data_IF_522661659337
#
_entry.id   IF_522661659337
#
_cell.length_a   1.000
_cell.length_b   1.000
_cell.length_c   1.000
_cell.angle_alpha   90.00
_cell.angle_beta   90.00
_cell.angle_gamma   90.00
#
_symmetry.space_group_name_H-M   'P 1'
#
loop_
_entity.id
_entity.type
_entity.pdbx_description
1 polymer ?
#
# COMPACT_ATOMS: atom_id res chain seq x y z
N UNK A 1 -88.26 7.59 33.92
CA UNK A 1 -88.50 8.90 34.25
C UNK A 1 -87.45 9.58 34.62
N UNK A 2 -87.13 10.50 33.92
CA UNK A 2 -86.00 11.27 34.01
C UNK A 2 -85.27 11.99 35.42
N UNK A 3 -83.82 11.96 35.36
CA UNK A 3 -83.13 13.19 36.05
C UNK A 3 -82.30 12.98 35.48
N UNK A 4 -81.25 13.89 35.04
CA UNK A 4 -80.62 14.79 35.00
C UNK A 4 -80.16 15.29 35.88
N UNK A 5 -78.83 14.27 36.95
CA UNK A 5 -77.96 15.27 37.48
C UNK A 5 -77.17 16.25 37.10
N UNK A 6 -76.69 17.88 36.87
CA UNK A 6 -75.93 18.49 36.17
C UNK A 6 -74.26 18.30 37.32
N UNK A 7 -73.41 17.97 37.40
CA UNK A 7 -72.25 17.70 38.42
C UNK A 7 -71.80 19.02 37.48
N UNK A 8 -70.96 19.90 38.82
CA UNK A 8 -70.30 20.97 38.44
C UNK A 8 -68.93 20.95 38.07
N UNK A 9 -68.23 22.03 37.76
CA UNK A 9 -67.22 22.38 36.53
C UNK A 9 -66.02 22.31 37.23
N UNK A 10 -65.74 21.86 38.82
CA UNK A 10 -64.57 21.67 39.34
C UNK A 10 -64.08 20.03 39.30
N UNK A 11 -64.88 19.36 38.55
CA UNK A 11 -64.31 17.69 38.52
C UNK A 11 -63.80 17.13 37.28
N UNK A 12 -63.50 18.26 36.07
CA UNK A 12 -62.70 17.58 35.68
C UNK A 12 -61.75 18.42 35.04
N UNK A 13 -61.31 19.29 36.06
CA UNK A 13 -59.37 19.30 36.11
C UNK A 13 -58.79 18.74 36.85
N UNK A 14 -59.47 17.99 38.10
CA UNK A 14 -58.57 17.05 38.63
C UNK A 14 -58.69 15.58 38.34
N UNK A 15 -59.76 14.99 37.25
CA UNK A 15 -59.47 13.99 36.76
C UNK A 15 -58.41 14.40 35.49
N UNK A 16 -58.75 15.07 34.63
CA UNK A 16 -57.22 15.23 33.97
C UNK A 16 -55.98 15.43 34.30
N UNK A 17 -55.58 15.85 35.13
CA UNK A 17 -54.33 16.24 35.98
C UNK A 17 -53.44 14.51 36.82
N UNK A 18 -55.15 13.65 36.94
CA UNK A 18 -54.80 12.92 37.72
C UNK A 18 -54.42 11.74 36.20
N UNK A 19 -55.31 11.63 34.95
CA UNK A 19 -54.58 10.78 33.94
C UNK A 19 -53.75 11.23 33.09
N UNK A 20 -53.29 12.40 33.27
CA UNK A 20 -52.02 12.49 32.36
C UNK A 20 -50.89 12.14 33.50
N UNK A 21 -51.18 12.18 34.92
CA UNK A 21 -49.71 11.74 35.81
C UNK A 21 -49.27 10.32 35.78
N UNK A 22 -50.66 9.26 35.58
CA UNK A 22 -50.49 7.96 35.15
C UNK A 22 -50.19 7.52 34.33
N UNK A 23 -50.36 7.86 32.88
CA UNK A 23 -49.93 8.04 31.62
C UNK A 23 -47.96 8.16 31.60
N UNK A 24 -47.79 9.02 32.67
CA UNK A 24 -46.44 9.80 32.84
C UNK A 24 -45.59 8.63 33.53
N UNK A 25 -46.61 7.92 34.45
CA UNK A 25 -45.67 7.19 35.45
C UNK A 25 -45.20 5.74 34.69
N UNK A 26 -46.43 5.72 34.25
CA UNK A 26 -46.02 4.58 32.77
C UNK A 26 -45.66 4.31 31.71
N UNK A 27 -45.13 5.61 31.40
CA UNK A 27 -44.39 5.50 30.24
C UNK A 27 -42.53 5.65 30.29
N UNK A 28 -42.51 5.65 31.51
CA UNK A 28 -41.42 5.93 32.52
C UNK A 28 -40.72 4.61 32.90
N UNK A 29 -41.83 3.47 33.02
CA UNK A 29 -41.49 1.86 33.06
C UNK A 29 -41.24 1.32 32.43
N UNK A 30 -41.12 1.73 30.37
CA UNK A 30 -40.53 1.27 29.36
C UNK A 30 -39.39 1.82 28.83
N UNK A 31 -38.88 2.12 29.78
CA UNK A 31 -37.15 3.22 29.00
C UNK A 31 -36.59 2.56 30.18
N UNK A 32 -36.81 1.34 31.10
CA UNK A 32 -35.39 0.44 31.40
C UNK A 32 -35.13 -0.53 30.33
N UNK A 33 -34.21 -0.45 29.63
CA UNK A 33 -34.02 -1.67 29.00
C UNK A 33 -32.91 -1.56 27.59
N UNK A 34 -32.78 -0.11 27.03
CA UNK A 34 -31.90 -0.32 26.30
C UNK A 34 -30.12 -0.67 26.69
N UNK A 35 -30.26 -1.68 27.34
CA UNK A 35 -28.54 -1.66 27.78
C UNK A 35 -27.58 -1.79 26.38
N UNK A 36 -26.61 -0.24 26.26
CA UNK A 36 -25.99 -0.47 25.59
C UNK A 36 -24.71 -1.29 26.31
N UNK A 37 -24.83 -2.47 25.16
CA UNK A 37 -23.53 -3.27 25.81
C UNK A 37 -22.30 -2.53 25.17
N UNK A 38 -21.71 -1.48 25.83
CA UNK A 38 -20.21 -1.25 25.41
C UNK A 38 -19.74 -2.83 25.46
N UNK A 39 -19.59 -3.33 24.37
CA UNK A 39 -18.63 -4.14 23.95
C UNK A 39 -17.39 -3.54 25.03
N UNK A 40 -16.96 -5.16 25.73
CA UNK A 40 -15.86 -5.22 25.99
C UNK A 40 -14.79 -4.86 25.67
N UNK A 41 -13.87 -3.86 26.28
CA UNK A 41 -13.05 -3.95 24.86
C UNK A 41 -11.91 -5.05 24.79
N UNK A 42 -11.57 -5.51 23.61
CA UNK A 42 -11.29 -7.04 24.13
C UNK A 42 -9.54 -6.67 24.27
N UNK A 43 -9.48 -7.58 25.15
CA UNK A 43 -7.50 -6.98 25.80
C UNK A 43 -6.92 -8.12 25.33
N UNK A 44 -6.95 -9.52 24.44
CA UNK A 44 -5.98 -9.82 24.16
C UNK A 44 -5.47 -9.90 22.81
N UNK A 45 -5.19 -10.75 21.96
CA UNK A 45 -4.48 -10.13 20.97
C UNK A 45 -4.70 -10.22 19.19
N UNK A 46 -4.33 -9.66 18.93
CA UNK A 46 -4.85 -10.16 17.07
C UNK A 46 -4.22 -10.19 16.21
N UNK A 47 -4.18 -11.80 15.62
CA UNK A 47 -3.14 -12.73 14.33
C UNK A 47 -3.60 -11.42 13.25
N UNK A 48 -3.13 -10.71 12.75
CA UNK A 48 -3.10 -10.33 11.41
C UNK A 48 -3.02 -10.89 10.28
N UNK A 49 -3.69 -10.93 8.99
CA UNK A 49 -4.11 -11.52 7.79
C UNK A 49 -4.10 -10.68 6.45
N UNK A 50 -3.54 -11.05 5.70
CA UNK A 50 -4.04 -10.95 4.38
C UNK A 50 -5.66 -10.95 4.18
N UNK A 51 -6.07 -10.37 3.09
CA UNK A 51 -7.52 -11.04 3.01
C UNK A 51 -7.44 -11.41 1.88
N UNK A 52 -8.72 -11.94 1.46
CA UNK A 52 -8.57 -13.32 0.18
C UNK A 52 -7.75 -12.38 -1.43
N UNK A 53 -8.13 -11.03 -1.08
CA UNK A 53 -8.51 -10.68 -2.45
C UNK A 53 -7.24 -9.69 -2.69
N UNK A 54 -5.96 -9.79 -1.65
CA UNK A 54 -5.20 -9.18 -1.27
C UNK A 54 -5.08 -7.28 -1.45
N UNK A 55 -6.32 -7.27 -1.05
CA UNK A 55 -6.29 -5.40 -1.08
C UNK A 55 -6.29 -4.52 0.60
N UNK A 56 -6.15 -5.27 1.52
CA UNK A 56 -5.83 -5.55 2.94
C UNK A 56 -5.07 -6.03 3.70
N UNK A 57 -5.33 -6.34 5.26
CA UNK A 57 -4.86 -6.81 6.28
C UNK A 57 -6.12 -6.62 6.92
N UNK A 58 -6.83 -8.31 7.28
CA UNK A 58 -7.55 -8.28 8.19
C UNK A 58 -7.52 -9.10 9.64
N UNK A 59 -8.12 -9.15 10.45
CA UNK A 59 -7.62 -9.99 11.92
C UNK A 59 -7.92 -11.02 12.45
N UNK A 60 -7.86 -11.76 13.01
CA UNK A 60 -8.70 -12.96 14.22
C UNK A 60 -8.25 -12.22 15.79
N UNK A 61 -9.18 -12.59 16.67
CA UNK A 61 -9.15 -12.77 17.99
C UNK A 61 -8.44 -13.67 18.64
N UNK A 62 -7.35 -13.95 18.99
CA UNK A 62 -6.53 -14.71 19.58
C UNK A 62 -5.99 -14.52 21.08
N UNK A 63 -6.05 -15.51 21.60
CA UNK A 63 -5.75 -16.09 23.06
C UNK A 63 -4.48 -17.01 22.77
N UNK A 64 -2.94 -16.54 23.00
CA UNK A 64 -2.24 -17.38 23.09
C UNK A 64 -1.64 -17.85 24.98
N UNK A 65 -1.58 -19.08 24.46
CA UNK A 65 -1.32 -19.95 25.66
C UNK A 65 0.02 -19.95 26.48
N UNK A 66 0.88 -19.18 25.60
CA UNK A 66 2.26 -18.59 26.58
C UNK A 66 2.19 -17.00 27.21
N UNK A 67 2.46 -17.08 28.06
CA UNK A 67 2.98 -15.33 28.64
C UNK A 67 4.27 -15.13 28.51
N UNK A 68 5.36 -15.85 28.02
CA UNK A 68 7.11 -15.66 28.10
C UNK A 68 7.12 -14.69 26.63
N UNK A 69 7.86 -13.92 26.27
CA UNK A 69 7.90 -12.90 25.24
C UNK A 69 8.60 -14.26 24.11
N UNK A 70 9.55 -14.69 24.10
CA UNK A 70 10.39 -15.64 23.33
C UNK A 70 9.41 -16.71 23.02
N UNK A 71 8.60 -17.52 23.38
CA UNK A 71 7.31 -18.67 23.31
C UNK A 71 6.27 -17.93 23.01
N UNK A 72 5.84 -16.89 22.76
CA UNK A 72 5.12 -15.92 22.18
C UNK A 72 5.37 -15.58 21.27
N UNK A 73 6.56 -15.38 20.60
CA UNK A 73 7.03 -14.79 19.41
C UNK A 73 6.78 -16.36 18.81
N UNK A 74 7.37 -17.34 18.85
CA UNK A 74 7.35 -18.50 18.58
C UNK A 74 6.13 -19.42 18.22
N UNK A 75 5.01 -19.01 18.81
CA UNK A 75 3.52 -19.52 19.34
C UNK A 75 3.06 -18.34 17.88
N UNK A 76 3.40 -17.10 17.78
CA UNK A 76 2.35 -16.18 16.92
C UNK A 76 2.47 -16.72 15.47
N UNK A 77 4.21 -17.10 15.36
CA UNK A 77 4.90 -17.11 13.82
C UNK A 77 4.29 -18.41 14.06
N UNK A 78 4.18 -19.33 14.21
CA UNK A 78 3.08 -20.97 14.07
C UNK A 78 1.81 -20.90 13.61
N UNK A 79 1.10 -19.67 14.37
CA UNK A 79 -0.05 -19.16 14.25
C UNK A 79 -0.11 -18.42 12.76
N UNK A 80 0.98 -17.44 12.34
CA UNK A 80 0.70 -17.18 10.90
C UNK A 80 1.39 -17.40 9.93
N UNK A 81 1.59 -18.88 9.89
CA UNK A 81 1.91 -20.03 9.29
C UNK A 81 0.94 -21.12 9.02
N UNK A 82 -0.44 -20.82 9.93
CA UNK A 82 -1.45 -21.69 9.88
C UNK A 82 -2.78 -21.08 9.39
N UNK A 83 -3.59 -21.66 8.50
CA UNK A 83 -4.50 -21.54 7.86
C UNK A 83 -5.29 -20.51 8.75
N UNK A 84 -6.21 -18.95 8.87
CA UNK A 84 -6.75 -18.43 9.30
C UNK A 84 -8.22 -19.64 9.08
N UNK A 85 -9.05 -19.04 10.22
CA UNK A 85 -10.40 -19.32 10.60
C UNK A 85 -11.55 -18.61 9.80
N UNK A 86 -11.06 -17.56 9.52
CA UNK A 86 -12.16 -16.61 8.47
C UNK A 86 -11.54 -17.17 7.27
N UNK A 87 -12.61 -17.67 5.83
CA UNK A 87 -12.12 -18.55 4.78
C UNK A 87 -12.30 -17.30 3.61
N UNK A 88 -11.96 -15.82 4.41
CA UNK A 88 -11.87 -14.36 3.85
C UNK A 88 -10.63 -13.82 3.55
N UNK A 89 -9.58 -14.58 4.84
CA UNK A 89 -7.92 -14.21 4.89
C UNK A 89 -7.56 -15.35 4.59
N UNK A 90 -6.17 -14.62 4.30
CA UNK A 90 -4.69 -15.91 4.20
C UNK A 90 -4.01 -15.80 4.87
N UNK A 91 -3.13 -17.25 5.06
CA UNK A 91 -2.22 -17.08 5.75
C UNK A 91 -1.27 -15.99 5.65
N UNK A 92 -0.68 -15.48 7.16
CA UNK A 92 0.60 -14.32 6.58
C UNK A 92 1.72 -14.88 6.29
N UNK A 93 2.54 -15.94 7.12
CA UNK A 93 3.03 -16.46 6.16
C UNK A 93 2.90 -17.86 5.67
N UNK A 94 3.25 -17.53 4.30
CA UNK A 94 2.50 -18.73 3.05
C UNK A 94 3.81 -20.03 3.13
N UNK A 95 3.18 -21.58 2.71
CA UNK A 95 3.38 -22.61 3.25
C UNK A 95 5.10 -22.68 2.40
N UNK A 96 5.31 -22.51 1.61
CA UNK A 96 6.80 -21.62 1.34
C UNK A 96 8.07 -21.05 1.88
N UNK A 97 7.33 -20.43 2.54
CA UNK A 97 8.45 -19.45 3.52
C UNK A 97 8.44 -19.75 4.74
N UNK A 98 9.64 -20.55 4.79
CA UNK A 98 10.10 -20.77 6.49
C UNK A 98 10.76 -19.65 7.39
N UNK A 99 10.44 -19.95 8.51
CA UNK A 99 11.19 -18.62 9.59
C UNK A 99 12.41 -19.83 10.04
N UNK A 100 13.49 -19.41 9.79
CA UNK A 100 14.74 -20.47 10.06
C UNK A 100 14.97 -19.85 11.43
N UNK A 101 14.99 -18.70 12.02
CA UNK A 101 15.08 -18.39 12.86
C UNK A 101 14.74 -16.73 13.34
N UNK A 102 14.79 -16.70 14.74
CA UNK A 102 14.71 -15.18 15.15
C UNK A 102 15.48 -14.70 16.19
N UNK A 103 15.98 -13.50 16.14
CA UNK A 103 16.91 -12.75 17.23
C UNK A 103 16.33 -11.81 17.91
N UNK A 104 16.55 -11.27 19.07
CA UNK A 104 16.27 -10.06 20.01
C UNK A 104 17.50 -9.29 19.78
N UNK A 105 17.34 -8.18 19.42
CA UNK A 105 18.59 -6.87 19.98
C UNK A 105 17.92 -6.19 20.87
N UNK A 106 18.85 -5.57 21.48
CA UNK A 106 19.11 -4.80 22.51
C UNK A 106 17.87 -3.63 22.50
N UNK A 107 16.99 -2.90 23.42
CA UNK A 107 15.60 -2.18 23.34
C UNK A 107 14.05 -2.36 22.64
N UNK A 108 14.41 -4.06 22.23
CA UNK A 108 13.37 -4.62 22.10
C UNK A 108 12.87 -5.08 20.52
N UNK A 109 13.81 -4.78 19.63
CA UNK A 109 14.18 -5.31 18.18
C UNK A 109 14.07 -6.67 18.14
N UNK A 110 12.82 -7.13 16.73
CA UNK A 110 13.21 -8.16 16.40
C UNK A 110 13.35 -8.88 15.09
N UNK A 111 14.55 -9.40 14.79
CA UNK A 111 15.22 -9.59 13.42
C UNK A 111 14.94 -10.94 13.27
N UNK A 112 14.13 -11.33 11.91
CA UNK A 112 13.42 -12.52 11.58
C UNK A 112 14.23 -12.96 10.52
N UNK A 113 14.53 -14.34 10.67
CA UNK A 113 15.42 -14.83 9.28
C UNK A 113 14.73 -15.82 8.55
N UNK A 114 14.03 -15.57 7.22
CA UNK A 114 13.41 -15.96 6.55
C UNK A 114 13.70 -16.84 5.58
N UNK A 115 13.71 -18.21 4.70
CA UNK A 115 13.89 -18.88 3.90
C UNK A 115 13.77 -17.82 2.47
N UNK A 116 14.83 -18.12 0.87
CA UNK A 116 14.20 -18.20 0.18
C UNK A 116 13.06 -17.86 -0.44
N UNK A 117 12.20 -18.72 -0.14
CA UNK A 117 10.54 -18.88 -0.57
C UNK A 117 9.90 -16.82 -0.09
N UNK A 118 10.33 -16.69 0.50
CA UNK A 118 9.60 -14.92 1.03
C UNK A 118 10.21 -14.08 0.09
N UNK A 119 11.37 -14.47 -0.76
CA UNK A 119 12.10 -13.56 -1.71
C UNK A 119 10.63 -13.72 -3.13
N UNK A 120 9.94 -15.08 -3.41
CA UNK A 120 9.11 -14.83 -4.30
C UNK A 120 7.85 -13.83 -3.91
N UNK A 121 7.30 -13.28 -3.18
CA UNK A 121 6.55 -12.78 -2.41
C UNK A 121 6.94 -11.19 -3.23
N UNK A 122 6.11 -10.53 -4.07
CA UNK A 122 5.98 -9.61 -4.63
C UNK A 122 5.05 -8.95 -4.68
N UNK A 123 5.62 -7.32 -4.60
CA UNK A 123 4.48 -6.31 -4.92
C UNK A 123 3.37 -6.17 -3.39
N UNK A 124 2.23 -6.30 -4.00
CA UNK A 124 0.99 -6.00 -2.87
C UNK A 124 1.04 -7.42 -2.08
N UNK A 125 1.06 -8.20 -2.61
CA UNK A 125 1.00 -9.52 -1.46
C UNK A 125 2.24 -9.71 -0.59
N UNK A 126 3.03 -9.08 -0.99
CA UNK A 126 4.42 -9.08 -0.06
C UNK A 126 4.29 -8.30 1.16
N UNK A 127 3.65 -6.95 1.06
CA UNK A 127 3.36 -5.94 1.73
C UNK A 127 2.41 -5.86 2.35
N UNK A 128 1.43 -6.85 2.44
CA UNK A 128 0.20 -7.08 3.17
C UNK A 128 0.78 -8.44 4.13
N UNK A 129 1.46 -9.34 3.69
CA UNK A 129 1.99 -10.36 4.70
C UNK A 129 3.37 -9.87 5.39
N UNK A 130 4.05 -8.90 5.04
CA UNK A 130 4.87 -8.16 5.75
C UNK A 130 4.36 -7.09 6.88
N UNK A 131 3.01 -6.57 6.65
CA UNK A 131 2.29 -5.80 7.56
C UNK A 131 1.42 -6.97 8.36
N UNK A 132 0.98 -7.80 8.02
CA UNK A 132 0.45 -8.52 8.53
C UNK A 132 1.02 -9.05 9.84
N UNK A 133 2.84 -9.46 9.63
CA UNK A 133 4.04 -10.11 10.29
C UNK A 133 3.95 -9.20 11.39
N UNK A 134 4.66 -8.17 11.17
CA UNK A 134 4.85 -6.93 12.25
C UNK A 134 3.76 -6.20 12.82
N UNK A 135 2.49 -6.34 12.70
CA UNK A 135 1.31 -5.66 13.43
C UNK A 135 1.37 -6.89 14.25
N UNK A 136 1.35 -8.19 13.97
CA UNK A 136 0.95 -9.35 15.05
C UNK A 136 2.09 -9.54 16.14
N UNK A 137 3.22 -9.44 15.63
CA UNK A 137 4.51 -8.92 16.80
C UNK A 137 4.42 -8.04 17.77
N UNK A 138 4.43 -7.30 17.12
CA UNK A 138 4.73 -5.95 18.24
C UNK A 138 3.67 -5.65 18.91
N UNK A 139 2.50 -6.25 19.02
CA UNK A 139 1.76 -6.49 20.26
C UNK A 139 2.80 -7.16 21.23
N UNK A 140 3.59 -8.28 20.99
CA UNK A 140 4.49 -8.48 22.29
C UNK A 140 4.69 -7.89 22.95
N UNK A 141 4.87 -7.65 24.35
CA UNK A 141 5.05 -6.70 25.30
C UNK A 141 6.53 -7.15 25.21
N UNK A 142 7.34 -5.97 24.70
CA UNK A 142 9.18 -6.42 24.26
C UNK A 142 9.40 -6.54 23.20
N UNK A 143 8.68 -6.69 22.06
CA UNK A 143 9.28 -6.35 21.00
C UNK A 143 8.54 -4.84 20.38
N UNK A 144 9.06 -4.20 20.14
CA UNK A 144 9.69 -2.99 19.59
C UNK A 144 9.00 -2.37 18.37
N UNK A 145 9.91 -3.55 17.43
CA UNK A 145 10.00 -3.09 15.75
C UNK A 145 10.58 -4.70 15.34
N UNK A 146 10.50 -5.15 13.66
CA UNK A 146 10.67 -6.04 13.32
C UNK A 146 11.27 -6.03 12.22
N UNK A 147 12.77 -6.53 11.81
CA UNK A 147 13.20 -6.41 10.65
C UNK A 147 13.76 -7.51 9.77
N UNK A 148 13.56 -7.81 8.84
CA UNK A 148 13.61 -9.41 8.08
C UNK A 148 14.91 -9.11 7.26
N UNK A 149 15.78 -10.64 7.33
CA UNK A 149 16.35 -11.05 6.39
C UNK A 149 15.70 -12.16 5.64
N UNK A 150 15.94 -12.39 4.36
CA UNK A 150 15.60 -13.03 3.30
C UNK A 150 16.90 -13.98 3.22
N UNK A 151 17.47 -15.11 2.97
CA UNK A 151 18.56 -16.47 2.82
C UNK A 151 19.55 -15.77 3.26
N UNK A 152 19.66 -14.95 4.86
CA UNK A 152 20.54 -14.26 5.23
C UNK A 152 21.08 -12.93 4.67
N UNK A 153 20.45 -12.21 3.91
CA UNK A 153 20.49 -10.96 3.43
C UNK A 153 19.20 -10.10 3.96
N UNK A 154 19.81 -8.58 4.52
CA UNK A 154 18.45 -8.02 4.52
C UNK A 154 17.83 -8.06 3.59
N UNK A 155 16.10 -7.63 4.07
CA UNK A 155 15.43 -7.50 3.13
C UNK A 155 15.42 -5.95 2.52
N UNK A 156 15.46 -6.13 1.05
CA UNK A 156 15.54 -4.64 0.02
C UNK A 156 14.10 -4.45 -0.02
N UNK A 157 13.69 -3.34 -0.39
CA UNK A 157 13.09 -2.71 -1.26
C UNK A 157 13.13 -2.62 -3.05
N UNK A 158 12.31 -2.17 -4.08
CA UNK A 158 12.09 -2.47 -5.02
C UNK A 158 13.55 -1.12 -5.59
N UNK A 159 14.18 -0.37 -5.09
CA UNK A 159 15.08 -0.08 -4.87
C UNK A 159 16.72 -0.37 -4.63
N UNK A 160 16.47 -1.47 -4.33
CA UNK A 160 17.49 -2.89 -3.73
C UNK A 160 18.03 -1.32 -2.67
N UNK A 161 17.16 -0.90 -1.48
CA UNK A 161 17.77 -0.26 -0.28
C UNK A 161 17.23 -1.22 0.49
N UNK A 162 17.73 -1.24 1.57
CA UNK A 162 17.70 -1.90 3.00
C UNK A 162 16.31 -1.82 3.93
N UNK A 163 15.41 -2.91 3.97
CA UNK A 163 14.20 -2.47 4.44
C UNK A 163 14.40 -2.70 6.20
N UNK A 164 14.71 -1.51 6.80
CA UNK A 164 15.03 -1.33 8.39
C UNK A 164 14.29 -1.91 9.17
N UNK A 165 13.94 -1.69 10.43
CA UNK A 165 13.09 -2.12 11.42
C UNK A 165 11.85 -1.11 11.07
N UNK A 166 10.80 -2.15 11.35
CA UNK A 166 9.46 -1.48 11.11
C UNK A 166 8.51 -1.51 12.11
N UNK A 167 7.99 -1.37 13.02
CA UNK A 167 7.03 -0.65 13.20
C UNK A 167 5.37 -0.88 13.18
N UNK A 168 4.52 -1.42 14.22
CA UNK A 168 3.05 -1.16 13.61
C UNK A 168 2.38 -0.43 12.81
N UNK A 169 3.14 0.88 13.20
CA UNK A 169 2.45 2.05 12.76
C UNK A 169 3.67 2.52 11.92
N UNK A 170 4.45 1.80 11.01
CA UNK A 170 4.83 1.88 10.00
C UNK A 170 4.04 1.56 8.95
N UNK A 171 2.78 1.05 9.12
CA UNK A 171 2.12 0.56 7.87
C UNK A 171 0.76 1.53 8.74
N UNK A 172 0.29 2.31 7.29
CA UNK A 172 -1.13 3.05 7.84
C UNK A 172 -2.50 2.27 7.62
N UNK A 173 -2.72 1.95 8.70
CA UNK A 173 -4.18 1.23 9.01
C UNK A 173 -5.60 2.16 8.71
N UNK A 174 -6.23 2.13 7.62
CA UNK A 174 -7.02 3.05 7.09
C UNK A 174 -8.51 2.05 7.53
N UNK A 175 -8.58 2.02 8.97
CA UNK A 175 -9.99 1.51 9.61
C UNK A 175 -11.30 2.19 9.28
N UNK A 176 -11.28 2.55 7.83
CA UNK A 176 -12.09 3.89 7.48
C UNK A 176 -12.64 3.70 6.08
N UNK A 177 -12.56 2.02 5.53
CA UNK A 177 -13.50 1.79 3.96
C UNK A 177 -12.62 2.91 2.85
N UNK A 178 -11.46 3.54 3.35
CA UNK A 178 -10.65 3.48 1.94
C UNK A 178 -9.36 2.88 2.26
N UNK A 179 -9.17 1.73 1.10
CA UNK A 179 -8.14 1.00 0.73
C UNK A 179 -6.72 1.07 0.58
N UNK A 180 -5.87 2.13 1.43
CA UNK A 180 -4.60 2.46 0.51
C UNK A 180 -3.92 2.43 0.84
N UNK A 181 -2.68 1.46 1.00
CA UNK A 181 -1.88 1.16 1.79
C UNK A 181 -0.27 1.94 1.22
N UNK A 182 -0.42 3.44 2.09
CA UNK A 182 0.92 4.13 1.71
C UNK A 182 2.07 3.65 2.21
N UNK A 183 3.05 3.58 1.23
CA UNK A 183 4.59 3.01 1.09
C UNK A 183 4.90 4.54 0.80
N UNK A 184 6.84 4.80 1.36
CA UNK A 184 7.44 6.06 0.95
C UNK A 184 8.61 5.14 0.00
N UNK A 185 9.42 5.35 -1.21
CA UNK A 185 9.93 5.32 -1.70
C UNK A 185 10.69 6.40 -2.40
N UNK A 186 12.25 6.27 -2.67
CA UNK A 186 12.81 7.16 -3.48
C UNK A 186 13.24 6.61 -4.64
N UNK A 187 12.49 7.51 -5.81
CA UNK A 187 12.63 6.90 -7.05
C UNK A 187 13.76 7.76 -8.27
N UNK A 188 14.92 6.87 -8.82
CA UNK A 188 15.44 7.77 -9.31
C UNK A 188 15.05 8.09 -11.25
N UNK A 189 14.60 9.36 -11.10
CA UNK A 189 14.02 9.84 -12.50
C UNK A 189 14.72 10.59 -13.18
N UNK A 190 14.79 10.31 -14.58
CA UNK A 190 15.39 10.98 -15.65
C UNK A 190 14.22 11.75 -16.41
N UNK A 191 14.72 12.88 -16.22
CA UNK A 191 14.24 13.62 -17.37
C UNK A 191 15.06 14.43 -18.60
N UNK A 192 14.75 15.79 -19.12
CA UNK A 192 15.54 16.12 -20.07
C UNK A 192 16.03 17.58 -19.63
N UNK A 193 17.61 17.60 -19.86
CA UNK A 193 18.58 18.56 -19.25
C UNK A 193 17.70 19.93 -20.35
N UNK A 194 18.41 21.34 -20.08
CA UNK A 194 17.97 22.82 -20.69
C UNK A 194 18.14 22.99 -22.09
N UNK A 195 19.02 21.61 -22.57
CA UNK A 195 19.06 21.86 -24.05
C UNK A 195 18.09 20.69 -24.67
N UNK A 196 17.45 19.73 -24.06
CA UNK A 196 16.80 19.01 -24.18
C UNK A 196 17.54 17.53 -24.96
N UNK A 197 18.75 17.01 -25.45
CA UNK A 197 19.67 16.78 -25.76
C UNK A 197 20.34 15.13 -24.61
N UNK A 198 20.42 15.81 -23.52
CA UNK A 198 21.03 14.45 -22.80
C UNK A 198 19.73 14.72 -21.10
N UNK A 199 20.13 13.43 -20.62
CA UNK A 199 19.32 13.08 -19.20
C UNK A 199 19.71 14.16 -18.14
N UNK A 200 19.29 14.20 -16.86
CA UNK A 200 19.17 14.71 -15.60
C UNK A 200 18.40 13.37 -14.97
N UNK A 201 19.30 13.27 -13.69
CA UNK A 201 18.85 12.28 -12.73
C UNK A 201 18.78 13.39 -11.73
N UNK A 202 17.23 12.48 -11.33
CA UNK A 202 16.29 13.64 -10.12
C UNK A 202 15.94 12.78 -9.49
N UNK A 203 16.49 11.88 -8.09
CA UNK A 203 15.79 11.56 -7.22
C UNK A 203 14.26 12.21 -6.31
N UNK A 204 13.63 11.52 -6.29
CA UNK A 204 12.56 11.94 -6.16
C UNK A 204 11.82 10.90 -4.93
N UNK A 205 11.21 11.57 -3.96
CA UNK A 205 10.63 10.89 -2.85
C UNK A 205 9.02 11.03 -3.17
N UNK A 206 8.37 9.41 -3.26
CA UNK A 206 6.98 9.17 -3.20
C UNK A 206 6.36 8.64 -2.04
N UNK A 207 5.42 8.77 -1.58
CA UNK A 207 4.49 8.35 -0.86
C UNK A 207 3.28 7.47 -1.94
N UNK A 208 3.18 6.42 -2.08
CA UNK A 208 2.38 5.73 -3.01
C UNK A 208 2.01 4.76 -1.94
N UNK A 209 0.63 4.37 -2.58
CA UNK A 209 -0.36 3.12 -2.98
C UNK A 209 0.32 2.21 -3.25
N UNK A 210 0.65 1.17 -2.16
CA UNK A 210 1.42 0.00 -2.43
C UNK A 210 0.67 -1.09 -3.34
N UNK A 211 -0.75 -0.80 -3.69
CA UNK A 211 -1.42 -1.13 -4.38
C UNK A 211 -0.81 -1.39 -5.97
N UNK A 212 -0.28 -0.46 -5.72
CA UNK A 212 -0.08 -0.13 -7.69
C UNK A 212 1.32 -0.08 -8.06
N UNK A 213 1.79 -1.09 -8.93
CA UNK A 213 2.95 -1.28 -9.75
C UNK A 213 4.24 -0.18 -9.43
N UNK A 214 4.96 -0.06 -9.19
CA UNK A 214 6.20 1.12 -8.95
C UNK A 214 6.31 1.58 -10.05
N UNK A 215 6.58 0.46 -11.05
CA UNK A 215 6.98 0.87 -12.53
C UNK A 215 5.77 1.67 -13.32
N UNK A 216 4.48 1.65 -12.50
CA UNK A 216 3.27 2.19 -13.24
C UNK A 216 3.47 3.36 -12.91
N UNK A 217 3.59 3.52 -11.50
CA UNK A 217 3.76 4.94 -10.70
C UNK A 217 5.22 5.65 -11.23
N UNK A 218 5.99 5.34 -11.78
CA UNK A 218 7.31 6.01 -12.30
C UNK A 218 6.98 6.51 -13.45
N UNK A 219 6.68 5.28 -14.60
CA UNK A 219 6.01 6.02 -15.71
C UNK A 219 5.20 7.26 -15.98
N UNK A 220 3.50 6.84 -15.06
CA UNK A 220 2.79 8.23 -14.69
C UNK A 220 3.36 9.81 -14.55
N UNK A 221 4.42 9.27 -13.07
CA UNK A 221 4.83 10.22 -12.90
C UNK A 221 6.03 11.05 -13.95
N UNK A 222 6.36 9.95 -14.93
CA UNK A 222 7.22 10.71 -15.73
C UNK A 222 6.36 11.67 -16.83
N UNK A 223 4.98 11.01 -17.04
CA UNK A 223 3.80 11.57 -17.79
C UNK A 223 4.04 13.03 -17.73
N UNK A 224 3.54 13.32 -16.16
CA UNK A 224 3.66 14.23 -15.61
C UNK A 224 4.09 15.45 -15.70
N UNK A 225 5.47 14.78 -15.93
CA UNK A 225 6.88 16.05 -15.72
C UNK A 225 7.40 16.50 -14.54
N UNK A 226 8.16 17.02 -14.93
CA UNK A 226 9.11 17.70 -13.65
C UNK A 226 8.65 18.11 -12.98
N UNK A 227 7.71 19.12 -13.40
CA UNK A 227 6.89 20.20 -12.53
C UNK A 227 5.97 19.84 -11.29
N UNK A 228 5.73 18.39 -11.16
CA UNK A 228 4.96 17.82 -10.35
C UNK A 228 6.06 17.32 -9.13
N UNK A 229 6.94 17.68 -9.37
CA UNK A 229 7.96 17.28 -8.01
C UNK A 229 8.44 18.37 -7.51
N UNK A 230 8.09 18.58 -6.36
CA UNK A 230 8.79 19.28 -4.82
C UNK A 230 10.15 19.75 -5.20
N UNK A 231 10.84 20.70 -5.27
CA UNK A 231 12.41 21.39 -5.05
C UNK A 231 12.74 20.97 -6.30
N UNK A 232 12.41 20.59 -7.29
CA UNK A 232 12.83 20.89 -8.57
C UNK A 232 12.75 22.12 -9.58
N UNK A 233 14.07 22.55 -10.00
CA UNK A 233 14.45 23.88 -10.58
C UNK A 233 14.01 23.12 -12.13
N UNK A 234 12.71 23.94 -12.24
CA UNK A 234 12.05 24.04 -13.53
C UNK A 234 12.62 24.19 -14.68
N UNK A 235 13.48 25.61 -14.62
CA UNK A 235 14.63 26.11 -15.27
C UNK A 235 15.69 25.39 -15.87
N UNK A 236 15.90 24.31 -15.40
CA UNK A 236 17.16 23.19 -15.59
C UNK A 236 16.79 22.41 -16.51
N UNK A 237 15.80 21.74 -15.92
CA UNK A 237 14.97 19.92 -16.52
C UNK A 237 13.89 20.48 -17.27
N UNK A 238 13.28 19.73 -17.97
CA UNK A 238 12.09 19.49 -19.32
C UNK A 238 11.81 18.01 -19.74
N UNK A 239 10.27 18.41 -19.30
CA UNK A 239 9.43 17.11 -19.17
C UNK A 239 10.36 16.45 -20.87
N UNK A 240 10.17 14.91 -20.95
CA UNK A 240 10.06 14.22 -21.90
C UNK A 240 9.44 13.63 -22.99
N UNK A 241 8.01 13.21 -21.84
CA UNK A 241 7.13 12.91 -22.60
C UNK A 241 6.17 13.73 -23.26
N UNK A 242 5.64 13.39 -24.40
CA UNK A 242 4.97 14.16 -25.39
C UNK A 242 3.42 14.58 -24.16
N UNK A 243 2.92 15.72 -24.34
CA UNK A 243 1.59 15.89 -24.42
C UNK A 243 0.25 14.99 -24.77
N UNK A 244 -0.32 14.82 -23.18
CA UNK A 244 -1.45 14.06 -23.78
C UNK A 244 -1.58 12.10 -23.83
N UNK A 245 0.14 11.88 -23.89
CA UNK A 245 0.70 10.73 -23.75
C UNK A 245 -0.41 9.91 -22.78
N UNK A 246 -0.51 8.68 -23.20
CA UNK A 246 -1.37 7.85 -21.72
C UNK A 246 -0.51 6.40 -21.65
N UNK A 247 -0.35 5.98 -20.42
CA UNK A 247 -0.04 4.45 -20.35
C UNK A 247 -1.45 3.82 -20.48
N UNK A 248 -1.34 2.89 -21.61
CA UNK A 248 -2.49 2.26 -21.27
C UNK A 248 -2.19 1.38 -20.90
N UNK A 249 -1.03 0.14 -20.86
CA UNK A 249 -0.92 -1.02 -20.11
C UNK A 249 0.66 -1.13 -19.81
N UNK A 250 1.24 -1.85 -18.59
CA UNK A 250 2.38 -1.80 -17.88
C UNK A 250 2.67 -3.46 -17.89
N UNK A 251 3.69 -4.07 -17.95
CA UNK A 251 3.57 -5.64 -17.08
C UNK A 251 5.20 -5.69 -17.31
N UNK A 252 5.59 -6.26 -16.37
CA UNK A 252 7.20 -6.99 -16.50
C UNK A 252 7.26 -8.44 -15.92
N UNK A 253 7.74 -8.96 -17.29
CA UNK A 253 8.25 -10.66 -17.67
C UNK A 253 9.44 -10.70 -18.06
N UNK A 254 10.01 -11.92 -17.44
CA UNK A 254 11.69 -12.00 -17.30
C UNK A 254 12.80 -10.91 -16.96
N UNK A 255 12.62 -10.01 -16.32
CA UNK A 255 13.57 -8.31 -15.97
C UNK A 255 13.41 -7.81 -17.30
N UNK A 256 12.18 -8.12 -18.53
CA UNK A 256 11.87 -6.99 -19.15
C UNK A 256 10.38 -6.12 -19.21
N UNK A 257 10.29 -5.10 -19.20
CA UNK A 257 9.18 -3.83 -18.61
C UNK A 257 8.62 -3.64 -20.21
N UNK A 258 7.58 -4.04 -20.35
CA UNK A 258 6.54 -4.09 -21.21
C UNK A 258 5.71 -2.91 -21.55
N UNK A 259 5.74 -1.61 -21.99
CA UNK A 259 5.54 -0.74 -21.96
C UNK A 259 4.34 -0.69 -23.14
N UNK A 260 3.22 0.36 -22.98
CA UNK A 260 2.09 0.45 -23.71
C UNK A 260 1.50 1.73 -23.51
N UNK A 261 2.40 2.97 -24.55
CA UNK A 261 1.72 3.92 -24.66
C UNK A 261 0.44 4.42 -25.53
N UNK A 262 0.08 5.59 -25.46
CA UNK A 262 -1.21 5.79 -26.55
C UNK A 262 0.07 6.56 -27.54
N UNK A 263 -0.52 6.57 -28.87
CA UNK A 263 -0.04 7.21 -30.36
C UNK A 263 0.35 8.20 -30.05
N UNK A 264 0.05 9.89 -29.04
CA UNK A 264 1.10 10.48 -28.80
C UNK A 264 2.42 10.36 -27.90
N UNK A 265 2.68 9.44 -28.22
CA UNK A 265 4.23 9.31 -27.56
C UNK A 265 5.29 9.28 -28.71
N UNK A 266 4.79 9.03 -30.10
CA UNK A 266 5.45 8.79 -31.11
C UNK A 266 5.39 10.46 -31.52
N UNK A 267 4.85 11.36 -30.90
CA UNK A 267 4.61 13.00 -31.37
C UNK A 267 6.05 13.85 -30.24
N UNK A 268 6.71 13.07 -30.41
CA UNK A 268 8.09 13.69 -29.33
C UNK A 268 7.36 14.99 -29.53
N UNK A 269 8.13 15.58 -28.31
CA UNK A 269 8.21 17.35 -27.90
C UNK A 269 9.02 18.19 -28.34
N UNK A 270 8.88 19.09 -29.07
CA UNK A 270 9.43 20.10 -29.76
C UNK A 270 11.05 20.66 -28.67
N UNK A 271 11.90 20.49 -28.86
CA UNK A 271 13.20 20.46 -28.49
C UNK A 271 13.68 19.44 -28.13
N UNK A 272 12.90 18.47 -27.66
CA UNK A 272 13.70 17.11 -27.23
C UNK A 272 14.32 16.14 -27.80
N UNK A 273 15.26 15.28 -27.56
CA UNK A 273 15.90 14.40 -28.99
C UNK A 273 15.00 13.25 -28.64
N UNK A 274 15.48 12.19 -29.93
CA UNK A 274 14.54 10.97 -29.64
C UNK A 274 14.50 10.21 -28.64
N UNK A 275 16.25 9.94 -28.60
CA UNK A 275 17.00 9.48 -27.44
C UNK A 275 16.77 9.53 -25.83
N UNK A 276 16.24 10.79 -25.59
CA UNK A 276 15.82 11.48 -24.42
C UNK A 276 14.19 11.03 -24.07
N UNK A 277 13.51 11.34 -25.45
CA UNK A 277 12.00 10.70 -24.98
C UNK A 277 12.34 9.41 -24.50
N UNK A 278 12.79 8.44 -25.19
CA UNK A 278 12.98 7.26 -25.17
C UNK A 278 13.55 6.31 -23.77
N UNK A 279 14.56 7.35 -23.58
CA UNK A 279 15.75 7.21 -22.28
C UNK A 279 15.47 7.43 -21.13
N UNK A 280 14.62 8.58 -21.34
CA UNK A 280 14.05 9.01 -19.66
C UNK A 280 13.21 8.14 -19.35
N UNK A 281 12.42 6.88 -20.01
CA UNK A 281 11.40 5.68 -19.65
C UNK A 281 12.12 4.57 -19.09
N UNK A 282 13.20 4.61 -20.42
CA UNK A 282 14.34 3.45 -19.66
C UNK A 282 15.11 3.17 -19.09
N UNK A 283 15.74 4.12 -18.93
CA UNK A 283 16.70 4.15 -17.40
C UNK A 283 16.10 4.79 -16.13
N UNK A 284 14.55 5.34 -15.83
CA UNK A 284 13.91 5.39 -15.30
C UNK A 284 13.64 4.28 -14.72
N UNK A 285 12.97 3.31 -15.30
CA UNK A 285 12.61 1.70 -15.27
C UNK A 285 13.19 0.82 -14.57
N UNK A 286 14.63 0.90 -15.35
CA UNK A 286 15.65 -0.06 -15.33
C UNK A 286 16.15 0.74 -14.52
N UNK A 287 16.24 1.52 -13.85
CA UNK A 287 16.39 2.13 -12.22
C UNK A 287 15.60 1.19 -11.05
N UNK A 288 14.59 0.62 -11.24
CA UNK A 288 14.21 -0.82 -10.56
C UNK A 288 15.11 -1.81 -10.70
N UNK A 289 14.36 -2.58 -9.49
CA UNK A 289 15.48 -3.72 -9.32
C UNK A 289 15.50 -4.97 -10.23
N UNK A 290 14.10 -5.49 -10.56
CA UNK A 290 13.68 -5.99 -11.18
C UNK A 290 13.27 -6.03 -12.71
N UNK A 291 13.77 -4.80 -13.40
CA UNK A 291 13.72 -4.53 -14.72
C UNK A 291 15.32 -4.10 -15.20
N UNK A 292 15.71 -4.96 -16.25
CA UNK A 292 16.87 -4.92 -16.83
C UNK A 292 16.28 -4.41 -17.96
N UNK A 293 15.48 -4.77 -19.31
CA UNK A 293 15.16 -3.93 -20.69
C UNK A 293 13.68 -3.13 -20.54
N UNK A 294 13.26 -2.63 -21.64
CA UNK A 294 11.93 -1.59 -21.82
C UNK A 294 11.53 -2.46 -23.57
N UNK A 295 10.90 -3.03 -23.51
CA UNK A 295 9.78 -2.76 -24.80
C UNK A 295 8.82 -2.00 -24.71
N UNK A 296 8.98 -1.31 -26.07
CA UNK A 296 7.61 -0.58 -26.32
C UNK A 296 6.18 -1.03 -26.88
N UNK A 297 5.57 -0.75 -26.98
CA UNK A 297 4.49 -0.64 -27.99
C UNK A 297 3.20 0.65 -28.14
N UNK A 298 2.62 0.80 -28.90
CA UNK A 298 1.71 1.43 -29.47
C UNK A 298 0.20 1.11 -29.55
N UNK A 299 -0.55 1.36 -28.68
CA UNK A 299 -2.11 1.33 -28.85
C UNK A 299 -2.11 -0.35 -28.81
N UNK A 300 -1.13 -1.45 -28.07
CA UNK A 300 -1.17 -2.46 -28.25
C UNK A 300 -0.38 -3.15 -29.65
N UNK A 301 0.23 -2.57 -30.37
CA UNK A 301 0.90 -2.80 -31.44
C UNK A 301 2.34 -2.74 -31.44
N UNK A 302 3.15 -3.53 -32.29
CA UNK A 302 4.67 -3.34 -31.98
C UNK A 302 5.06 -2.20 -33.21
N UNK A 303 5.86 -0.90 -32.80
CA UNK A 303 6.38 -0.34 -34.16
C UNK A 303 7.55 -0.17 -34.04
N UNK A 304 8.27 -0.66 -35.52
CA UNK A 304 9.73 -0.87 -35.93
C UNK A 304 10.71 0.42 -35.11
N UNK A 305 9.80 1.75 -35.59
CA UNK A 305 10.43 2.71 -35.42
C UNK A 305 9.98 4.17 -34.84
N UNK A 306 11.13 4.43 -34.07
CA UNK A 306 10.30 5.81 -33.63
C UNK A 306 11.26 7.01 -34.09
N UNK A 307 10.47 7.98 -34.25
CA UNK A 307 10.65 9.38 -35.23
C UNK A 307 12.21 8.78 -36.53
N UNK A 308 11.82 7.60 -37.56
CA UNK A 308 12.71 6.98 -38.41
C UNK A 308 13.54 6.53 -39.06
N UNK A 309 14.09 6.48 -37.44
CA UNK A 309 15.51 6.79 -37.24
C UNK A 309 16.21 5.76 -36.37
N UNK A 310 15.35 5.33 -34.85
CA UNK A 310 16.36 4.55 -33.58
C UNK A 310 15.03 3.55 -33.88
N UNK A 311 15.54 2.21 -34.08
CA UNK A 311 15.13 0.93 -33.63
C UNK A 311 13.79 1.39 -32.53
N UNK A 312 12.92 0.71 -32.57
CA UNK A 312 11.67 0.79 -31.52
C UNK A 312 11.15 -0.18 -31.23
N UNK A 313 11.37 -1.65 -32.39
CA UNK A 313 10.85 -2.97 -32.51
C UNK A 313 11.55 -3.66 -31.19
N UNK A 314 12.65 -3.54 -30.86
CA UNK A 314 13.37 -4.64 -30.33
C UNK A 314 13.61 -3.47 -28.68
N UNK A 315 14.05 -4.63 -27.51
CA UNK A 315 14.00 -4.02 -26.14
C UNK A 315 15.24 -3.34 -25.83
N UNK A 316 15.15 -2.51 -25.25
CA UNK A 316 16.09 -1.25 -25.16
C UNK A 316 16.94 -1.48 -23.47
N UNK A 317 17.87 -1.50 -23.62
CA UNK A 317 18.99 -1.32 -22.15
C UNK A 317 19.28 0.13 -21.96
N UNK A 318 19.96 0.15 -21.10
CA UNK A 318 20.44 1.55 -19.82
C UNK A 318 21.06 2.20 -20.97
N UNK A 319 21.10 3.41 -21.24
CA UNK A 319 21.78 4.46 -21.48
C UNK A 319 22.22 5.37 -21.16
N UNK A 320 23.35 5.20 -20.09
CA UNK A 320 24.09 6.37 -19.36
C UNK A 320 24.97 7.33 -20.24
N UNK A 321 25.44 6.98 -21.45
CA UNK A 321 25.89 7.69 -21.78
C UNK A 321 25.33 9.22 -22.56
N UNK A 322 24.31 9.14 -21.91
CA UNK A 322 23.23 10.51 -22.21
C UNK A 322 22.69 10.83 -20.92
N UNK A 323 23.20 10.38 -19.99
CA UNK A 323 22.95 11.02 -18.57
C UNK A 323 24.36 12.56 -17.99
N UNK A 324 23.87 13.10 -17.71
CA UNK A 324 24.82 14.24 -17.41
C UNK A 324 25.63 13.60 -16.08
N UNK A 325 26.44 13.87 -15.67
CA UNK A 325 27.06 13.72 -13.95
C UNK A 325 27.26 14.76 -13.59
N UNK A 326 26.32 15.28 -12.70
CA UNK A 326 26.73 16.12 -11.52
C UNK A 326 27.72 16.43 -10.74
#
# INVERSE_FOLDING_TARGET
MSCNMCMPAKYKSILRLGTTAAVLLLVLLFCGGCSFHKEEEYTGYYVFCPDANETKVGYEKYTPTSHKRDDLVSEFLKRLQSEPKDIGLRKALPDDVKVDEFMFEDSGQLTLYLSSGYGKLKGVSEILRRAAIVKTLCQIRGVSSVQFYVSGQPLTDSNLEAVGYMTADSFIDNTGGETTYKQKATLNMYFGNKAGDHLVKVPVDITYDATIPLEQLAVEQLIRGPYSIDGVDSDQIKATIPEKTQLNKISVKENTCYVDFSEEFLNKRTNISAEATIYSVVDTLVGLSNINKVQFSINGEQVLLYNDTIDFGSAFERNLDIVIQN
#
